data_IF_656095093294
#
_entry.id   IF_656095093294
#
_cell.length_a   1.000
_cell.length_b   1.000
_cell.length_c   1.000
_cell.angle_alpha   90.00
_cell.angle_beta   90.00
_cell.angle_gamma   90.00
#
_symmetry.space_group_name_H-M   'P 1'
#
loop_
_entity.id
_entity.type
_entity.pdbx_description
1 polymer ?
#
# COMPACT_ATOMS: atom_id res chain seq x y z
N UNK A 1 0.50 -18.66 5.01
CA UNK A 1 -0.64 -17.49 4.72
C UNK A 1 -0.88 -16.55 4.17
N UNK A 2 -1.22 -16.81 2.92
CA UNK A 2 -1.09 -15.71 2.06
C UNK A 2 -2.73 -14.49 2.22
N UNK A 3 -1.80 -13.61 2.51
CA UNK A 3 -2.68 -11.94 2.76
C UNK A 3 -2.10 -11.58 1.49
N UNK A 4 -3.71 -11.32 0.94
CA UNK A 4 -3.20 -10.99 -0.79
C UNK A 4 -4.61 -10.43 -0.95
N UNK A 5 -5.74 -10.64 -0.56
CA UNK A 5 -6.72 -9.66 -1.10
C UNK A 5 -6.78 -8.62 -1.39
N UNK A 6 -6.53 -7.78 -0.67
CA UNK A 6 -6.00 -5.98 -1.11
C UNK A 6 -5.05 -5.57 -1.86
N UNK A 7 -3.55 -6.99 -2.19
CA UNK A 7 -2.90 -6.32 -2.50
C UNK A 7 -2.42 -7.28 -4.12
N UNK A 8 -3.39 -8.14 -4.15
CA UNK A 8 -3.72 -8.96 -5.46
C UNK A 8 -5.12 -7.52 -6.11
N UNK A 9 -5.82 -7.29 -5.09
CA UNK A 9 -6.89 -6.22 -5.59
C UNK A 9 -6.18 -5.18 -6.24
N UNK A 10 -4.32 -4.63 -5.99
CA UNK A 10 -4.21 -3.50 -6.32
C UNK A 10 -3.35 -3.98 -7.46
N UNK A 11 -2.90 -5.29 -7.66
CA UNK A 11 -2.12 -5.84 -8.73
C UNK A 11 -2.70 -5.92 -9.85
N UNK A 12 -3.88 -6.30 -10.06
CA UNK A 12 -5.20 -6.10 -11.00
C UNK A 12 -5.04 -4.64 -11.62
N UNK A 13 -5.20 -3.63 -10.37
CA UNK A 13 -5.38 -2.31 -10.79
C UNK A 13 -4.68 -1.44 -11.29
N UNK A 14 -3.22 -1.69 -11.38
CA UNK A 14 -2.10 -1.52 -11.69
C UNK A 14 -1.58 -1.99 -12.75
N UNK A 15 -2.06 -3.05 -13.09
CA UNK A 15 -1.46 -4.16 -13.96
C UNK A 15 -0.30 -4.67 -14.14
N UNK A 16 0.13 -5.04 -13.05
CA UNK A 16 1.56 -5.10 -12.39
C UNK A 16 1.58 -6.73 -12.52
N UNK A 17 2.70 -7.32 -12.97
CA UNK A 17 2.89 -9.07 -13.32
C UNK A 17 2.67 -9.55 -12.13
N UNK A 18 4.02 -8.89 -10.64
CA UNK A 18 4.00 -9.48 -9.72
C UNK A 18 3.78 -8.56 -9.19
N UNK A 19 2.97 -8.44 -7.58
CA UNK A 19 2.87 -8.36 -6.29
C UNK A 19 4.37 -7.34 -6.10
N UNK A 20 5.65 -8.17 -6.30
CA UNK A 20 6.82 -7.37 -5.96
C UNK A 20 6.77 -5.51 -6.61
N UNK A 21 6.38 -5.74 -8.11
CA UNK A 21 6.27 -4.84 -8.97
C UNK A 21 5.12 -3.45 -8.51
N UNK A 22 4.33 -3.97 -7.82
CA UNK A 22 3.55 -3.05 -6.71
C UNK A 22 4.36 -2.47 -5.54
N UNK A 23 5.11 -2.53 -5.12
CA UNK A 23 5.89 -1.49 -4.14
C UNK A 23 6.71 -0.07 -5.17
N UNK A 24 7.41 -0.76 -6.33
CA UNK A 24 8.00 0.00 -7.63
C UNK A 24 6.67 0.81 -8.30
N UNK A 25 5.26 0.36 -8.37
CA UNK A 25 4.50 1.27 -8.75
C UNK A 25 4.32 2.82 -8.59
N UNK A 26 4.27 3.68 -9.42
CA UNK A 26 3.53 5.47 -8.98
C UNK A 26 2.25 5.01 -8.43
N UNK A 27 1.36 4.51 -8.56
CA UNK A 27 0.25 3.75 -9.03
C UNK A 27 -0.69 3.56 -7.65
N UNK A 28 0.14 2.81 -6.93
CA UNK A 28 -1.04 1.81 -5.93
C UNK A 28 -1.71 3.31 -5.00
N UNK A 29 -0.73 4.00 -4.54
CA UNK A 29 -1.64 4.70 -3.67
C UNK A 29 -2.77 5.59 -4.49
N UNK A 30 -2.72 6.25 -5.47
CA UNK A 30 -3.90 6.76 -6.59
C UNK A 30 -4.87 5.37 -6.53
N UNK A 31 -5.01 4.59 -6.70
CA UNK A 31 -5.65 3.50 -6.76
C UNK A 31 -6.13 3.32 -5.53
N UNK A 32 -5.77 3.31 -4.54
CA UNK A 32 -6.46 2.83 -3.06
C UNK A 32 -6.63 4.88 -2.38
N UNK A 33 -6.44 5.67 -3.18
CA UNK A 33 -7.59 6.27 -2.92
C UNK A 33 -8.57 6.85 -3.37
N UNK A 34 -8.13 5.96 -4.71
CA UNK A 34 -9.29 5.59 -5.87
C UNK A 34 -10.47 4.88 -5.55
N UNK A 35 -10.50 3.60 -4.33
CA UNK A 35 -11.18 2.59 -4.24
C UNK A 35 -12.48 3.40 -3.61
N UNK A 36 -13.75 2.98 -4.00
CA UNK A 36 -15.22 3.47 -3.75
C UNK A 36 -15.82 2.66 -2.24
N UNK A 37 -14.78 1.14 -2.55
CA UNK A 37 -15.24 0.41 -1.26
C UNK A 37 -14.49 0.26 -0.33
N UNK A 38 -13.88 0.91 0.49
CA UNK A 38 -12.27 0.76 1.57
C UNK A 38 -12.65 -0.34 2.72
N UNK A 39 -14.53 -0.14 3.01
CA UNK A 39 -14.62 -1.54 3.58
C UNK A 39 -15.03 -2.58 3.86
N UNK A 40 -14.69 -2.83 2.15
CA UNK A 40 -14.72 -4.54 2.07
C UNK A 40 -13.36 -5.32 2.12
N UNK A 41 -12.84 -4.21 3.05
CA UNK A 41 -11.01 -5.04 3.54
C UNK A 41 -11.37 -4.40 4.77
N UNK A 42 -10.58 -5.55 5.94
CA UNK A 42 -10.47 -5.07 6.98
C UNK A 42 -9.58 -3.99 7.56
N UNK A 43 -9.27 -3.36 8.63
CA UNK A 43 -8.08 -3.12 9.06
C UNK A 43 -7.01 -3.34 9.42
N UNK A 44 -6.74 -4.69 9.52
CA UNK A 44 -5.44 -5.33 9.91
C UNK A 44 -5.01 -6.01 8.02
N UNK A 45 -5.87 -6.39 6.88
CA UNK A 45 -5.25 -6.02 5.64
C UNK A 45 -4.72 -4.85 5.05
N UNK A 46 -5.71 -3.82 5.73
CA UNK A 46 -4.97 -2.24 5.44
C UNK A 46 -3.39 -2.57 5.62
N UNK A 47 -3.60 -2.32 7.22
CA UNK A 47 -2.10 -2.69 8.00
C UNK A 47 -1.00 -3.26 7.03
N UNK A 48 -1.04 -4.26 6.73
CA UNK A 48 -0.72 -5.12 6.25
C UNK A 48 -0.33 -5.18 4.65
N UNK A 49 -1.09 -4.35 3.87
CA UNK A 49 -0.94 -4.23 2.54
C UNK A 49 0.29 -2.42 2.76
N UNK A 50 -0.42 -1.63 3.35
CA UNK A 50 0.50 -0.28 3.64
C UNK A 50 1.92 -0.37 3.55
N UNK A 51 1.96 -1.39 5.05
CA UNK A 51 3.04 -1.67 5.47
C UNK A 51 4.23 -2.82 4.54
N UNK A 52 3.22 -3.70 3.41
CA UNK A 52 4.55 -4.34 2.65
C UNK A 52 4.38 -3.09 1.14
N UNK A 53 3.97 -2.14 1.26
CA UNK A 53 3.60 -0.92 0.03
C UNK A 53 5.14 0.28 0.41
N UNK A 54 5.02 0.82 1.75
CA UNK A 54 5.44 1.60 1.87
C UNK A 54 6.71 1.01 2.82
N UNK A 55 6.96 -0.23 3.07
CA UNK A 55 8.10 -0.58 3.71
C UNK A 55 8.07 0.52 5.29
N UNK A 56 7.01 0.49 6.04
CA UNK A 56 7.19 1.20 7.22
C UNK A 56 5.90 0.17 8.33
N UNK A 57 6.12 0.03 9.73
CA UNK A 57 5.05 -0.47 9.83
C UNK A 57 4.19 -0.24 10.45
N UNK A 58 2.63 -0.24 10.07
CA UNK A 58 1.27 0.68 10.05
C UNK A 58 0.39 -0.14 10.45
N UNK A 59 -0.14 0.31 11.72
CA UNK A 59 -0.88 0.34 13.02
C UNK A 59 -2.24 1.22 12.83
N UNK A 60 -3.44 1.05 11.85
CA UNK A 60 -4.61 2.14 12.32
C UNK A 60 -5.22 1.02 13.07
N UNK A 61 -6.04 1.60 13.45
CA UNK A 61 -7.13 0.96 14.09
C UNK A 61 -8.45 0.83 13.61
N UNK A 62 -8.98 2.05 12.86
CA UNK A 62 -10.09 2.43 11.92
C UNK A 62 -10.15 2.01 10.83
N UNK A 63 -10.65 2.16 9.67
CA UNK A 63 -10.85 2.25 8.33
C UNK A 63 -10.61 4.15 8.15
N UNK A 64 -11.28 4.69 8.89
CA UNK A 64 -11.21 6.63 8.86
C UNK A 64 -9.22 6.82 9.08
N UNK A 65 -9.15 5.97 9.95
CA UNK A 65 -7.70 6.25 10.27
C UNK A 65 -6.84 5.84 9.02
N UNK A 66 -7.10 4.29 8.35
CA UNK A 66 -6.42 4.20 6.91
C UNK A 66 -6.64 5.61 6.19
N UNK A 67 -7.95 5.53 5.64
CA UNK A 67 -8.03 6.70 4.69
C UNK A 67 -7.26 8.23 5.56
N UNK A 68 -6.89 8.96 6.34
CA UNK A 68 -6.61 9.96 6.73
C UNK A 68 -4.84 9.58 6.60
N UNK A 69 -4.49 8.63 6.81
CA UNK A 69 -3.44 7.83 6.60
C UNK A 69 -2.70 8.60 4.60
N UNK A 70 -4.16 7.35 4.45
CA UNK A 70 -3.83 7.59 2.79
C UNK A 70 -4.19 8.83 2.00
N UNK A 71 -4.65 9.87 2.63
CA UNK A 71 -4.61 11.27 2.38
C UNK A 71 -3.67 12.34 2.77
N UNK A 72 -2.74 11.62 3.80
CA UNK A 72 -1.40 12.19 4.68
C UNK A 72 0.18 12.03 3.95
N UNK A 73 -0.09 10.50 3.48
CA UNK A 73 0.57 10.00 2.91
C UNK A 73 0.79 10.91 1.23
N UNK A 74 1.41 11.46 0.93
CA UNK A 74 1.53 12.63 -0.47
C UNK A 74 3.02 12.01 -1.08
N UNK A 75 2.66 11.14 -2.03
CA UNK A 75 3.74 10.82 -2.72
C UNK A 75 4.75 10.29 -2.14
N UNK A 76 6.01 8.97 -2.82
CA UNK A 76 7.30 8.65 -2.22
C UNK A 76 8.16 9.59 -2.27
N UNK A 77 8.13 10.16 -0.91
CA UNK A 77 9.46 10.81 -0.81
C UNK A 77 10.74 9.80 -1.43
N UNK A 78 10.89 9.67 -2.35
CA UNK A 78 12.09 8.56 -2.07
C UNK A 78 13.20 8.28 -1.64
N UNK A 79 12.56 7.00 -0.93
CA UNK A 79 14.04 6.75 0.46
C UNK A 79 14.47 6.19 -0.54
N UNK A 80 16.11 7.22 -0.58
CA UNK A 80 17.21 7.08 -0.88
C UNK A 80 17.75 5.63 0.11
N UNK A 81 17.91 4.50 -1.16
CA UNK A 81 18.89 3.30 -0.18
C UNK A 81 19.87 3.35 -1.16
N UNK A 82 20.68 4.16 -1.79
CA UNK A 82 21.85 3.98 -1.86
C UNK A 82 22.26 3.80 -0.01
N UNK A 83 22.52 2.36 -0.33
CA UNK A 83 23.40 1.60 0.60
C UNK A 83 24.67 1.35 0.49
N UNK A 84 25.93 1.98 0.41
CA UNK A 84 27.11 2.22 1.01
C UNK A 84 27.39 0.94 0.72
N UNK A 85 28.48 0.12 -0.65
CA UNK A 85 29.12 -1.10 -0.75
C UNK A 85 30.22 -0.24 -0.14
N UNK A 86 31.30 -1.59 0.97
CA UNK A 86 32.13 -0.84 1.56
C UNK A 86 33.29 -0.97 0.59
#
# INVERSE_FOLDING_TARGET
>A
MIKVELLEYLQLKCNCEYLSDLKYSPYWLSRLRAMKRPEQFTVEEWNQALEYLTGQPVRCQTLREVQAYLARSSEPEKQNREKEKP
#
